data_IF_432127949032
#
_entry.id   IF_432127949032
#
_cell.length_a   1.000
_cell.length_b   1.000
_cell.length_c   1.000
_cell.angle_alpha   90.00
_cell.angle_beta   90.00
_cell.angle_gamma   90.00
#
_symmetry.space_group_name_H-M   'P 1'
#
loop_
_entity.id
_entity.type
_entity.pdbx_description
1 polymer ?
#
# COMPACT_ATOMS: atom_id res chain seq x y z
N UNK A 1 -22.99 -6.84 14.81
CA UNK A 1 -23.90 -5.53 14.40
C UNK A 1 -23.81 -5.01 13.50
N UNK A 2 -24.34 -3.93 12.18
CA UNK A 2 -23.95 -2.92 11.14
C UNK A 2 -23.40 -1.64 12.06
N UNK A 3 -21.94 -1.34 11.25
CA UNK A 3 -21.37 0.14 11.94
C UNK A 3 -21.55 0.58 10.90
N UNK A 4 -21.73 2.34 11.68
CA UNK A 4 -21.89 3.44 10.61
C UNK A 4 -20.13 4.12 10.14
N UNK A 5 -19.94 4.30 9.38
CA UNK A 5 -18.51 4.59 8.75
C UNK A 5 -18.16 5.82 9.71
N UNK A 6 -18.61 6.93 9.97
CA UNK A 6 -18.16 7.32 11.21
C UNK A 6 -17.64 6.62 12.47
N UNK A 7 -18.39 5.59 12.52
CA UNK A 7 -17.77 4.72 13.86
C UNK A 7 -16.54 3.88 13.09
N UNK A 8 -16.25 3.44 12.58
CA UNK A 8 -15.48 2.80 11.72
C UNK A 8 -14.68 3.98 11.62
N UNK A 9 -14.22 5.17 10.84
CA UNK A 9 -13.40 6.52 10.92
C UNK A 9 -12.77 6.21 12.47
N UNK A 10 -13.65 6.73 13.06
CA UNK A 10 -13.09 6.94 14.54
C UNK A 10 -11.83 5.88 15.31
N UNK A 11 -12.43 4.70 15.12
CA UNK A 11 -11.79 3.40 15.34
C UNK A 11 -10.38 3.16 14.34
N UNK A 12 -10.28 4.13 13.35
CA UNK A 12 -9.24 3.80 12.27
C UNK A 12 -8.37 5.04 12.89
N UNK A 13 -8.79 5.76 13.15
CA UNK A 13 -7.57 7.34 13.61
C UNK A 13 -6.29 6.81 15.10
N UNK A 14 -5.03 7.25 14.62
CA UNK A 14 -4.38 7.14 15.54
C UNK A 14 -4.40 7.09 17.09
N UNK A 15 -5.40 8.12 16.94
CA UNK A 15 -5.44 8.29 18.39
C UNK A 15 -6.31 7.30 19.06
N UNK A 16 -6.77 6.79 18.61
CA UNK A 16 -8.33 5.57 19.20
C UNK A 16 -7.40 4.57 19.45
N UNK A 17 -6.46 4.03 18.15
CA UNK A 17 -5.69 2.99 18.09
C UNK A 17 -4.68 2.98 19.27
N UNK A 18 -3.82 4.31 19.75
CA UNK A 18 -2.89 4.17 21.01
C UNK A 18 -3.88 4.23 22.12
N UNK A 19 -4.91 4.60 22.13
CA UNK A 19 -5.53 4.72 23.43
C UNK A 19 -5.93 3.50 24.03
N UNK A 20 -6.70 2.61 22.96
CA UNK A 20 -7.08 1.83 23.77
C UNK A 20 -6.19 0.40 23.84
N UNK A 21 -4.79 0.68 23.63
CA UNK A 21 -3.37 -0.22 24.59
C UNK A 21 -3.38 -1.53 23.35
N UNK A 22 -3.95 -1.43 21.95
CA UNK A 22 -3.69 -2.68 21.37
C UNK A 22 -2.63 -2.18 20.53
N UNK A 23 -2.06 -3.89 20.34
CA UNK A 23 -0.62 -3.92 20.09
C UNK A 23 -1.36 -3.23 18.29
N UNK A 24 -0.24 -1.87 18.04
CA UNK A 24 -0.26 -1.49 16.40
C UNK A 24 -0.82 -2.54 15.03
N UNK A 25 -1.81 -2.39 14.68
CA UNK A 25 -2.31 -3.04 13.95
C UNK A 25 -1.16 -3.99 12.67
N UNK A 26 -1.01 -5.64 12.82
CA UNK A 26 0.22 -5.97 12.20
C UNK A 26 -0.29 -5.96 10.88
N UNK A 27 0.50 -5.19 10.20
CA UNK A 27 0.62 -5.24 8.47
C UNK A 27 1.08 -6.09 8.12
N UNK A 28 0.99 -6.68 6.65
CA UNK A 28 1.59 -7.47 6.24
C UNK A 28 1.38 -7.51 4.35
N UNK A 29 2.34 -7.14 3.90
CA UNK A 29 2.52 -7.37 2.47
C UNK A 29 2.54 -8.20 1.99
N UNK A 30 2.00 -8.44 0.84
CA UNK A 30 1.77 -9.17 -0.20
C UNK A 30 1.81 -9.12 -1.35
N UNK A 31 3.18 -9.68 -2.26
CA UNK A 31 3.40 -9.77 -3.53
C UNK A 31 2.68 -10.46 -4.53
N UNK A 32 2.33 -9.37 -5.47
CA UNK A 32 1.42 -10.03 -7.09
C UNK A 32 2.22 -9.68 -7.90
N UNK A 33 3.24 -9.43 -7.92
CA UNK A 33 4.23 -9.42 -9.33
C UNK A 33 5.35 -8.27 -9.08
N UNK A 34 6.25 -9.47 -9.21
CA UNK A 34 7.99 -8.31 -8.99
C UNK A 34 8.74 -8.94 -10.26
N UNK A 35 9.90 -8.30 -10.26
CA UNK A 35 10.92 -8.12 -11.47
C UNK A 35 12.39 -7.85 -10.62
N UNK A 36 13.49 -8.47 -10.90
CA UNK A 36 14.37 -8.19 -10.20
C UNK A 36 15.32 -8.65 -10.66
N UNK A 37 16.03 -7.96 -12.04
CA UNK A 37 17.29 -8.37 -13.16
C UNK A 37 18.39 -7.19 -12.52
N UNK A 38 18.32 -6.21 -11.85
CA UNK A 38 19.71 -5.27 -11.11
C UNK A 38 19.46 -4.59 -11.91
N UNK A 39 18.62 -4.14 -12.83
CA UNK A 39 18.62 -2.99 -13.43
C UNK A 39 17.63 -1.89 -12.78
N UNK A 40 18.23 -0.76 -12.19
CA UNK A 40 16.59 0.08 -11.81
C UNK A 40 15.39 0.90 -12.50
N UNK A 41 15.76 0.43 -14.13
CA UNK A 41 14.52 0.95 -15.03
C UNK A 41 13.76 -0.55 -15.24
N UNK A 42 14.28 -1.67 -15.07
CA UNK A 42 13.53 -3.41 -14.77
C UNK A 42 12.82 -3.53 -13.55
N UNK A 43 13.67 -3.46 -12.70
CA UNK A 43 12.90 -3.88 -11.33
C UNK A 43 11.91 -2.72 -11.18
N UNK A 44 10.92 -3.69 -10.52
CA UNK A 44 9.31 -3.90 -10.06
C UNK A 44 8.91 -4.40 -8.93
N UNK A 45 8.32 -4.13 -8.37
CA UNK A 45 7.47 -5.40 -7.34
C UNK A 45 5.90 -4.08 -7.11
N UNK A 46 4.67 -4.68 -7.02
CA UNK A 46 3.66 -4.84 -6.32
C UNK A 46 2.54 -5.36 -5.73
N UNK A 47 1.93 -4.46 -4.90
CA UNK A 47 1.56 -5.95 -3.97
C UNK A 47 0.33 -5.38 -3.31
N UNK A 48 -0.28 -5.82 -2.02
CA UNK A 48 -1.33 -5.41 -1.17
C UNK A 48 -0.46 -5.24 0.13
N UNK A 49 -1.00 -4.24 1.05
CA UNK A 49 -0.91 -4.40 2.06
C UNK A 49 -1.80 -4.78 3.16
N UNK A 50 -2.64 -5.66 4.12
CA UNK A 50 -3.51 -6.15 4.99
C UNK A 50 -2.93 -5.96 5.98
N UNK A 51 -3.93 -5.30 6.93
CA UNK A 51 -3.89 -4.67 8.48
C UNK A 51 -5.50 -5.26 8.73
N UNK A 52 -5.87 -6.09 9.93
CA UNK A 52 -6.54 -6.83 10.50
C UNK A 52 -7.26 -5.61 12.00
N UNK A 53 -8.54 -5.22 11.99
CA UNK A 53 -9.15 -4.99 12.99
C UNK A 53 -10.04 -5.53 13.43
N UNK A 54 -9.78 -5.63 14.72
CA UNK A 54 -10.98 -6.35 15.72
C UNK A 54 -11.84 -5.12 16.60
N UNK A 55 -12.61 -5.22 15.98
CA UNK A 55 -13.90 -4.57 16.19
C UNK A 55 -14.67 -4.74 17.07
N UNK A 56 -15.66 -4.42 17.99
CA UNK A 56 -16.99 -5.08 18.63
C UNK A 56 -17.99 -5.54 17.80
N UNK A 57 -18.26 -4.57 16.90
CA UNK A 57 -19.20 -5.21 16.03
C UNK A 57 -18.84 -6.59 14.64
N UNK A 58 -17.64 -6.07 14.73
CA UNK A 58 -17.00 -7.86 13.38
C UNK A 58 -15.58 -7.23 13.20
N UNK A 59 -14.88 -8.28 12.23
CA UNK A 59 -13.15 -8.10 11.92
C UNK A 59 -13.59 -7.41 10.34
N UNK A 60 -12.28 -6.27 10.69
CA UNK A 60 -12.10 -5.59 9.63
C UNK A 60 -10.57 -5.83 9.08
N UNK A 61 -10.90 -6.18 7.40
CA UNK A 61 -9.56 -6.01 6.55
C UNK A 61 -9.40 -4.81 5.79
N UNK A 62 -8.66 -3.88 6.67
CA UNK A 62 -8.22 -2.81 5.40
C UNK A 62 -6.91 -3.34 4.86
N UNK A 63 -7.33 -2.79 3.74
CA UNK A 63 -6.19 -3.18 2.67
C UNK A 63 -6.02 -1.93 1.51
N UNK A 64 -4.50 -1.95 1.00
CA UNK A 64 -4.15 -0.83 0.18
C UNK A 64 -3.48 -1.27 -0.98
N UNK A 65 -3.14 -0.81 -1.99
CA UNK A 65 -2.06 -1.17 -3.01
C UNK A 65 -0.80 -0.64 -2.51
N UNK A 66 0.36 -0.97 -2.59
CA UNK A 66 1.57 -0.68 -3.17
C UNK A 66 2.63 -0.78 -4.47
N UNK A 67 3.38 -0.57 -4.22
CA UNK A 67 4.78 -0.37 -5.55
C UNK A 67 6.07 -0.35 -5.03
N UNK A 68 6.97 -0.86 -5.53
CA UNK A 68 8.25 -0.51 -5.29
C UNK A 68 9.08 -0.88 -6.82
N UNK A 69 9.92 -0.05 -6.32
CA UNK A 69 11.25 0.13 -8.09
C UNK A 69 12.34 0.22 -7.39
N UNK A 70 13.40 -0.42 -8.65
CA UNK A 70 14.67 -0.24 -8.20
C UNK A 70 15.40 0.60 -7.85
N UNK A 71 16.36 0.85 -7.01
CA UNK A 71 17.07 2.25 -7.00
C UNK A 71 17.98 2.12 -8.05
N UNK A 72 18.84 3.00 -8.54
CA UNK A 72 20.26 3.10 -9.68
C UNK A 72 21.33 2.46 -8.98
N UNK A 73 21.45 2.06 -7.23
CA UNK A 73 22.85 1.23 -7.24
C UNK A 73 21.91 -0.15 -6.19
N UNK A 74 22.22 -1.25 -6.74
CA UNK A 74 21.54 -2.73 -6.32
C UNK A 74 21.92 -2.77 -4.56
N UNK A 75 22.60 -1.62 -4.15
CA UNK A 75 22.80 -1.46 -2.65
C UNK A 75 21.83 -0.92 -1.91
N UNK A 76 21.55 0.31 -2.25
CA UNK A 76 20.10 0.87 -1.69
C UNK A 76 18.67 0.36 -1.76
N UNK A 77 18.82 -1.21 -2.85
CA UNK A 77 17.66 -1.80 -2.63
C UNK A 77 16.64 -1.05 -3.54
N UNK A 78 15.46 -0.75 -3.28
CA UNK A 78 14.07 -0.61 -3.36
C UNK A 78 13.40 0.37 -2.38
N UNK A 79 12.64 1.38 -3.44
CA UNK A 79 11.94 2.47 -3.34
C UNK A 79 10.74 1.94 -3.13
N UNK A 80 9.91 1.92 -1.77
CA UNK A 80 8.69 1.60 -1.50
C UNK A 80 7.61 2.49 -1.62
N UNK A 81 6.21 2.51 -1.88
CA UNK A 81 5.19 3.55 -1.98
C UNK A 81 4.21 3.11 -2.09
N UNK A 82 2.93 3.77 -1.42
CA UNK A 82 1.87 3.50 -2.08
C UNK A 82 1.58 3.65 -3.45
N UNK A 83 0.34 3.37 -3.51
CA UNK A 83 -0.11 3.24 -4.80
C UNK A 83 -1.56 3.44 -5.01
N UNK A 84 -2.25 4.61 -4.66
CA UNK A 84 -3.66 4.81 -4.62
C UNK A 84 -4.05 4.86 -6.18
N UNK A 85 -3.43 4.73 -7.05
CA UNK A 85 -3.94 4.70 -8.63
C UNK A 85 -4.22 3.35 -9.19
N UNK A 86 -3.87 2.22 -8.18
CA UNK A 86 -3.95 0.91 -8.73
C UNK A 86 -5.39 0.54 -7.59
N UNK A 87 -5.97 -0.11 -8.38
CA UNK A 87 -7.36 -0.93 -8.05
C UNK A 87 -7.37 -2.02 -6.97
N UNK A 88 -8.09 -2.15 -5.70
CA UNK A 88 -7.94 -3.13 -5.19
C UNK A 88 -7.75 -2.90 -3.66
N UNK A 89 -7.71 -1.45 -3.51
CA UNK A 89 -8.16 -0.98 -2.22
C UNK A 89 -9.31 -1.20 -1.59
N UNK A 90 -9.32 -0.86 -0.09
CA UNK A 90 -10.50 -1.15 0.48
C UNK A 90 -10.97 -1.49 1.91
N UNK A 91 -11.72 -1.76 2.53
CA UNK A 91 -11.97 -2.17 3.80
C UNK A 91 -13.48 -3.15 3.23
N UNK A 92 -13.00 -4.35 4.20
CA UNK A 92 -13.62 -5.64 3.68
C UNK A 92 -14.11 -5.98 5.12
N UNK A 93 -15.60 -6.29 5.52
CA UNK A 93 -15.94 -6.75 6.66
C UNK A 93 -17.10 -7.93 6.04
N UNK A 94 -17.39 -8.93 7.50
CA UNK A 94 -18.44 -9.83 7.26
C UNK A 94 -19.86 -9.04 8.13
N UNK A 95 -19.97 -7.58 8.33
CA UNK A 95 -20.95 -6.80 9.07
C UNK A 95 -20.60 -5.52 8.25
N UNK A 96 -22.02 -4.91 7.87
CA UNK A 96 -22.56 -4.00 6.43
C UNK A 96 -21.20 -2.84 7.61
N UNK A 97 -21.05 -2.71 6.35
CA UNK A 97 -20.79 -0.70 6.97
C UNK A 97 -21.53 0.43 6.08
N UNK A 98 -22.19 1.26 7.01
CA UNK A 98 -23.35 2.05 6.46
C UNK A 98 -23.10 3.39 6.27
N UNK A 99 -23.41 4.10 5.28
CA UNK A 99 -22.85 5.43 5.28
C UNK A 99 -24.12 6.51 5.93
N UNK A 100 -24.01 7.96 5.90
CA UNK A 100 -24.73 8.64 6.78
C UNK A 100 -26.21 8.76 6.52
N UNK A 101 -26.46 7.99 5.02
CA UNK A 101 -27.75 7.49 5.56
C UNK A 101 -28.51 6.69 5.33
N UNK A 102 -27.58 5.85 5.62
CA UNK A 102 -27.89 4.30 6.09
C UNK A 102 -27.90 3.34 5.59
N UNK A 103 -27.23 3.30 4.08
CA UNK A 103 -27.36 2.48 2.76
C UNK A 103 -25.65 1.62 3.15
N UNK A 104 -25.77 0.59 3.11
CA UNK A 104 -24.81 -0.04 2.73
C UNK A 104 -23.07 0.15 1.67
N UNK A 105 -22.34 0.29 2.05
CA UNK A 105 -20.88 0.95 1.22
C UNK A 105 -20.22 -0.45 0.56
N UNK A 106 -19.99 -0.63 -0.82
CA UNK A 106 -19.37 -1.85 -1.18
C UNK A 106 -17.81 -1.50 -0.52
N UNK A 107 -17.01 -2.34 -0.47
CA UNK A 107 -15.73 -2.46 0.33
C UNK A 107 -14.87 -1.38 -0.74
N UNK A 108 -14.97 -1.06 -2.10
CA UNK A 108 -14.31 -0.41 -2.77
C UNK A 108 -14.66 0.70 -3.19
N UNK A 109 -15.43 1.23 -2.24
CA UNK A 109 -16.31 2.75 -2.12
C UNK A 109 -15.27 3.68 -2.30
N UNK A 110 -15.66 4.99 -2.33
CA UNK A 110 -14.54 5.63 -2.30
C UNK A 110 -14.06 6.40 -1.33
N UNK A 111 -15.07 6.26 -0.35
CA UNK A 111 -14.78 6.58 1.60
C UNK A 111 -13.99 5.47 1.83
N UNK A 112 -14.28 4.32 1.94
CA UNK A 112 -13.84 3.29 2.38
C UNK A 112 -12.13 3.24 1.98
N UNK A 113 -12.27 3.13 0.38
CA UNK A 113 -10.63 3.43 -0.04
C UNK A 113 -9.98 4.41 0.52
N UNK A 114 -10.42 5.70 0.39
CA UNK A 114 -9.75 6.90 1.43
C UNK A 114 -9.29 6.72 2.93
N UNK A 115 -10.67 5.90 3.78
CA UNK A 115 -10.20 5.50 5.08
C UNK A 115 -8.92 4.62 5.10
N UNK A 116 -9.02 3.59 4.28
CA UNK A 116 -7.71 2.02 4.12
C UNK A 116 -6.56 3.07 4.17
N UNK A 117 -6.22 4.49 3.14
CA UNK A 117 -5.38 4.57 2.73
C UNK A 117 -4.97 6.04 4.11
N UNK A 118 -5.62 6.70 4.63
CA UNK A 118 -5.29 6.98 5.47
C UNK A 118 -4.68 6.47 6.90
N UNK A 119 -5.25 5.30 7.28
CA UNK A 119 -4.65 4.49 8.24
C UNK A 119 -3.51 3.99 7.95
N UNK A 120 -2.94 3.41 6.88
CA UNK A 120 -1.81 3.00 6.11
C UNK A 120 -0.97 4.73 6.41
N UNK A 121 -1.16 5.81 6.01
CA UNK A 121 -0.88 6.83 5.87
C UNK A 121 0.56 6.82 7.41
N UNK A 122 -0.25 6.49 8.38
CA UNK A 122 0.77 6.54 9.89
C UNK A 122 1.08 5.91 10.13
N UNK A 123 0.87 4.26 8.74
CA UNK A 123 1.91 3.45 9.59
C UNK A 123 3.49 3.13 8.81
N UNK A 124 4.62 2.32 9.39
CA UNK A 124 5.75 2.38 8.65
C UNK A 124 5.45 1.22 7.32
N UNK A 125 5.05 1.28 6.49
CA UNK A 125 5.31 0.64 5.58
C UNK A 125 5.99 0.09 4.71
N UNK A 126 7.17 0.55 4.77
CA UNK A 126 8.56 0.48 4.29
C UNK A 126 8.89 -1.07 4.94
N UNK A 127 9.05 -0.89 6.33
CA UNK A 127 9.61 -1.95 6.96
C UNK A 127 8.68 -3.12 7.13
N UNK A 128 6.94 -3.16 6.20
CA UNK A 128 6.74 -4.35 6.27
C UNK A 128 6.59 -4.87 4.86
N UNK A 129 6.63 -3.95 3.84
CA UNK A 129 6.77 -4.54 2.38
C UNK A 129 8.72 -4.85 2.22
N UNK A 130 9.65 -4.20 2.65
CA UNK A 130 11.01 -4.10 2.53
C UNK A 130 11.20 -6.21 2.72
N UNK A 131 10.91 -6.88 3.73
CA UNK A 131 10.98 -8.05 3.91
C UNK A 131 10.50 -9.11 2.92
N UNK A 132 9.36 -9.12 2.33
CA UNK A 132 8.99 -9.72 1.15
C UNK A 132 9.69 -9.37 -0.52
N UNK A 133 10.30 -8.42 -0.34
CA UNK A 133 11.21 -8.18 -1.61
C UNK A 133 12.26 -9.06 -2.19
N UNK A 134 12.45 -9.21 -3.62
CA UNK A 134 13.46 -10.13 -4.21
C UNK A 134 14.28 -8.98 -3.85
N UNK A 135 15.47 -9.85 -3.85
CA UNK A 135 16.92 -9.55 -3.62
C UNK A 135 17.12 -9.03 -5.14
N UNK A 136 17.79 -8.06 -4.91
CA UNK A 136 18.34 -7.48 -6.54
C UNK A 136 19.15 -8.10 -6.59
N UNK A 137 19.98 -8.87 -7.78
CA UNK A 137 21.35 -9.17 -8.24
C UNK A 137 22.23 -8.16 -8.54
N UNK A 138 23.02 -8.26 -8.06
CA UNK A 138 24.42 -6.87 -8.48
C UNK A 138 24.07 -6.89 -10.43
N UNK A 139 24.32 -5.86 -11.20
CA UNK A 139 23.91 -5.25 -12.47
C UNK A 139 25.30 -6.38 -13.08
N UNK A 140 25.35 -7.14 -14.08
CA UNK A 140 26.22 -7.87 -15.01
C UNK A 140 26.17 -6.96 -15.98
N UNK A 141 25.67 -5.59 -15.90
CA UNK A 141 26.57 -4.74 -16.78
C UNK A 141 27.20 -3.33 -16.29
N UNK A 142 28.35 -3.26 -17.02
CA UNK A 142 29.31 -2.37 -16.72
C UNK A 142 28.69 -0.92 -17.30
N UNK A 143 29.04 0.46 -16.56
CA UNK A 143 28.39 1.51 -16.60
C UNK A 143 28.31 1.84 -18.12
N UNK A 144 27.01 1.73 -18.38
CA UNK A 144 26.77 2.38 -19.94
C UNK A 144 26.26 3.68 -19.96
N UNK A 145 25.66 4.26 -20.44
CA UNK A 145 25.26 5.86 -20.70
C UNK A 145 23.79 5.84 -20.35
N UNK A 146 23.25 4.45 -19.50
CA UNK A 146 21.95 4.75 -19.07
C UNK A 146 21.89 4.58 -17.66
N UNK A 147 23.30 4.84 -16.93
CA UNK A 147 23.27 4.70 -15.73
C UNK A 147 23.50 6.31 -15.36
N UNK A 148 23.43 7.31 -15.97
CA UNK A 148 23.53 8.49 -15.79
C UNK A 148 22.23 9.21 -16.23
N UNK A 149 21.02 8.21 -17.05
CA UNK A 149 20.08 9.07 -17.27
C UNK A 149 18.73 8.26 -15.92
N UNK A 150 19.25 7.93 -14.58
CA UNK A 150 18.60 7.91 -14.11
C UNK A 150 17.36 8.87 -13.37
N UNK A 151 16.34 8.91 -13.63
CA UNK A 151 14.85 9.79 -13.67
C UNK A 151 13.85 8.38 -13.07
N UNK A 152 13.60 9.05 -12.17
CA UNK A 152 12.40 8.02 -11.18
C UNK A 152 11.25 8.04 -12.51
N UNK A 153 9.80 6.79 -12.39
CA UNK A 153 9.06 6.65 -13.25
C UNK A 153 8.64 8.25 -13.28
N UNK A 154 7.84 8.79 -12.40
CA UNK A 154 7.46 10.11 -12.06
C UNK A 154 8.03 11.17 -13.04
N UNK A 155 8.90 11.13 -13.50
CA UNK A 155 9.49 12.20 -14.65
C UNK A 155 9.61 12.12 -15.31
N UNK A 156 9.19 10.78 -16.33
CA UNK A 156 8.26 10.50 -17.45
C UNK A 156 7.42 11.27 -17.61
N UNK A 157 7.30 12.47 -18.43
CA UNK A 157 6.36 13.26 -19.23
C UNK A 157 5.15 12.07 -19.93
N UNK A 158 4.24 12.06 -20.35
CA UNK A 158 3.52 11.08 -21.13
C UNK A 158 3.73 11.73 -21.99
N UNK A 159 4.24 10.93 -22.93
CA UNK A 159 4.64 10.95 -24.34
C UNK A 159 3.07 11.81 -25.01
N UNK A 160 2.42 12.59 -25.45
CA UNK A 160 0.99 12.78 -25.86
C UNK A 160 1.30 12.41 -27.35
N UNK A 161 0.93 11.17 -27.60
CA UNK A 161 0.98 10.94 -29.39
C UNK A 161 0.18 11.62 -29.48
N UNK A 162 0.49 11.66 -31.08
CA UNK A 162 0.20 12.51 -32.30
C UNK A 162 -1.47 13.38 -32.63
#
# INVERSE_FOLDING_TARGET
MPITLDQLTQAVTSESLEAACWRQPRVIAHILRSRAEGHPFRDFAHGTLDAMLDLSEGKFSLRIRWEAEGQSQAEHGWICREAPHMNGGGIFSDVPILDEDGAPLAADADELVGLAYEFFSYQDIESAITPVLPVRPEPEFAPGPDADLFRPWHGRRKRRGR
#
